data_IF_913834611206
#
_entry.id   IF_913834611206
#
_cell.length_a   1.000
_cell.length_b   1.000
_cell.length_c   1.000
_cell.angle_alpha   90.00
_cell.angle_beta   90.00
_cell.angle_gamma   90.00
#
_symmetry.space_group_name_H-M   'P 1'
#
loop_
_entity.id
_entity.type
_entity.pdbx_description
1 polymer ?
#
# COMPACT_ATOMS: atom_id res chain seq x y z
N UNK A 1 -43.09 32.01 104.93
CA UNK A 1 -42.30 31.84 103.05
C UNK A 1 -41.54 30.40 103.45
N UNK A 2 -42.27 29.19 102.59
CA UNK A 2 -41.14 28.08 102.93
C UNK A 2 -40.14 28.47 102.02
N UNK A 3 -38.93 27.92 102.03
CA UNK A 3 -38.28 27.16 101.62
C UNK A 3 -38.38 25.86 101.38
N UNK A 4 -38.66 26.40 100.02
CA UNK A 4 -39.18 24.71 99.25
C UNK A 4 -38.10 24.08 99.02
N UNK A 5 -38.31 23.01 99.78
CA UNK A 5 -36.70 21.81 100.28
C UNK A 5 -35.94 21.40 98.87
N UNK A 6 -36.65 21.75 97.57
CA UNK A 6 -36.28 21.51 96.27
C UNK A 6 -35.08 22.17 95.72
N UNK A 7 -34.93 23.71 96.43
CA UNK A 7 -34.17 24.87 96.14
C UNK A 7 -32.80 24.68 97.14
N UNK A 8 -32.48 23.54 97.83
CA UNK A 8 -31.27 23.87 98.88
C UNK A 8 -30.00 23.78 97.91
N UNK A 9 -29.33 24.49 97.37
CA UNK A 9 -28.58 24.91 96.72
C UNK A 9 -26.95 24.35 97.79
N UNK A 10 -27.10 23.56 98.33
CA UNK A 10 -25.91 22.82 99.31
C UNK A 10 -25.81 21.18 98.68
N UNK A 11 -27.03 20.47 98.02
CA UNK A 11 -26.32 19.62 97.46
C UNK A 11 -25.70 19.39 96.21
N UNK A 12 -26.46 20.55 95.40
CA UNK A 12 -25.95 20.47 93.58
C UNK A 12 -24.10 20.99 93.66
N UNK A 13 -23.95 21.11 94.57
CA UNK A 13 -22.07 21.29 94.11
C UNK A 13 -21.19 19.99 94.34
N UNK A 14 -21.84 19.04 94.77
CA UNK A 14 -21.43 17.73 94.38
C UNK A 14 -22.16 16.62 93.46
N UNK A 15 -22.96 17.14 92.50
CA UNK A 15 -23.56 17.38 91.34
C UNK A 15 -22.97 17.64 90.57
N UNK A 16 -22.47 18.69 90.24
CA UNK A 16 -21.62 19.44 89.49
C UNK A 16 -20.12 19.06 89.27
N UNK A 17 -19.49 18.46 90.54
CA UNK A 17 -18.62 17.89 90.43
C UNK A 17 -18.47 16.84 90.27
N UNK A 18 -19.15 15.74 90.38
CA UNK A 18 -19.56 14.51 89.57
C UNK A 18 -19.67 14.46 87.93
N UNK A 19 -20.47 15.44 87.52
CA UNK A 19 -20.71 15.64 85.93
C UNK A 19 -19.66 16.62 85.24
N UNK A 20 -18.57 17.29 86.07
CA UNK A 20 -17.37 17.16 85.58
C UNK A 20 -16.08 16.20 85.70
N UNK A 21 -16.12 15.43 86.36
CA UNK A 21 -15.27 14.25 86.61
C UNK A 21 -15.85 13.08 85.20
N UNK A 22 -17.31 13.54 84.87
CA UNK A 22 -17.84 12.29 83.93
C UNK A 22 -17.62 12.61 82.48
N UNK A 23 -17.80 14.35 82.61
CA UNK A 23 -17.08 15.33 81.09
C UNK A 23 -15.40 14.89 80.95
N UNK A 24 -15.00 15.17 81.91
CA UNK A 24 -13.73 14.48 82.07
C UNK A 24 -12.95 13.29 81.73
N UNK A 25 -13.33 11.98 82.26
CA UNK A 25 -13.70 11.20 81.68
C UNK A 25 -14.02 11.16 80.02
N UNK A 26 -15.20 11.49 79.60
CA UNK A 26 -15.91 11.37 78.40
C UNK A 26 -14.61 11.99 77.13
N UNK A 27 -14.13 12.93 77.97
CA UNK A 27 -13.34 13.87 77.01
C UNK A 27 -11.90 13.34 76.96
N UNK A 28 -11.35 12.60 77.64
CA UNK A 28 -10.32 11.55 76.95
C UNK A 28 -10.55 10.45 76.54
N UNK A 29 -11.85 9.40 76.93
CA UNK A 29 -12.03 9.30 75.63
C UNK A 29 -12.44 9.21 74.29
N UNK A 30 -12.71 10.24 73.73
CA UNK A 30 -13.14 11.28 72.94
C UNK A 30 -11.30 11.23 72.08
N UNK A 31 -10.48 11.85 72.85
CA UNK A 31 -9.66 12.74 72.62
C UNK A 31 -8.49 10.99 72.33
N UNK A 32 -9.17 9.69 72.72
CA UNK A 32 -8.47 8.46 71.90
C UNK A 32 -9.00 7.53 71.00
N UNK A 33 -10.48 8.40 70.61
CA UNK A 33 -10.82 7.47 69.85
C UNK A 33 -10.60 8.39 68.67
N UNK A 34 -10.66 9.90 68.73
CA UNK A 34 -10.79 10.64 67.32
C UNK A 34 -9.62 10.47 66.49
N UNK A 35 -8.40 10.20 67.28
CA UNK A 35 -7.03 9.51 66.26
C UNK A 35 -6.64 8.43 65.65
N UNK A 36 -7.92 7.72 66.37
CA UNK A 36 -7.97 6.02 65.72
C UNK A 36 -9.02 5.79 64.52
N UNK A 37 -9.71 7.16 64.67
CA UNK A 37 -10.60 7.22 63.38
C UNK A 37 -10.30 8.00 62.18
N UNK A 38 -9.08 9.05 62.72
CA UNK A 38 -8.94 10.14 61.66
C UNK A 38 -7.47 8.76 60.39
N UNK A 39 -7.10 8.20 61.63
CA UNK A 39 -5.87 6.75 61.16
C UNK A 39 -6.44 6.57 60.00
N UNK A 40 -7.69 5.92 59.85
CA UNK A 40 -8.38 4.66 59.49
C UNK A 40 -8.65 5.69 58.06
N UNK A 41 -9.33 6.72 58.09
CA UNK A 41 -9.76 7.64 56.73
C UNK A 41 -8.32 7.71 56.14
N UNK A 42 -7.15 8.19 56.09
CA UNK A 42 -6.00 8.70 56.01
C UNK A 42 -5.78 7.16 55.20
N UNK A 43 -5.78 6.47 55.99
CA UNK A 43 -4.94 5.12 55.42
C UNK A 43 -6.11 4.45 53.82
N UNK A 44 -7.33 4.99 54.20
CA UNK A 44 -8.26 4.65 52.73
C UNK A 44 -7.62 5.58 51.74
N UNK A 45 -7.42 7.11 52.14
CA UNK A 45 -7.58 8.04 50.80
C UNK A 45 -6.26 7.65 50.64
N UNK A 46 -4.99 7.35 50.99
CA UNK A 46 -4.08 7.21 50.86
C UNK A 46 -3.67 6.02 49.90
N UNK A 47 -4.62 4.77 50.14
CA UNK A 47 -4.59 3.95 49.34
C UNK A 47 -5.56 4.38 48.17
N UNK A 48 -6.88 5.00 48.35
CA UNK A 48 -7.32 5.00 46.94
C UNK A 48 -6.62 6.07 45.87
N UNK A 49 -5.51 7.18 46.77
CA UNK A 49 -4.67 7.52 46.01
C UNK A 49 -3.59 7.06 44.77
N UNK A 50 -2.86 6.30 45.93
CA UNK A 50 -2.06 5.59 45.07
C UNK A 50 -2.39 4.18 44.24
N UNK A 51 -3.71 3.78 44.57
CA UNK A 51 -4.67 3.19 42.86
C UNK A 51 -4.77 4.11 42.08
N UNK A 52 -5.59 5.08 42.17
CA UNK A 52 -5.25 6.43 41.09
C UNK A 52 -3.93 6.85 40.21
N UNK A 53 -2.98 6.87 41.24
CA UNK A 53 -1.56 7.14 40.82
C UNK A 53 -0.72 5.93 39.72
N UNK A 54 -1.08 5.02 40.53
CA UNK A 54 -0.81 3.16 39.99
C UNK A 54 -1.59 3.62 38.13
N UNK A 55 -2.70 3.54 38.40
CA UNK A 55 -3.26 3.79 37.19
C UNK A 55 -3.54 4.59 36.05
N UNK A 56 -2.92 5.71 36.57
CA UNK A 56 -2.47 7.04 35.86
C UNK A 56 -1.08 6.49 35.09
N UNK A 57 0.24 6.22 35.48
CA UNK A 57 1.37 5.21 35.07
C UNK A 57 1.21 4.51 34.15
N UNK A 58 0.21 3.46 34.61
CA UNK A 58 -0.38 2.31 33.51
C UNK A 58 -0.51 2.53 31.92
N UNK A 59 -1.61 3.88 32.63
CA UNK A 59 -2.10 4.62 31.27
C UNK A 59 -1.11 5.06 30.24
N UNK A 60 0.00 6.17 31.23
CA UNK A 60 0.99 6.84 30.68
C UNK A 60 2.29 5.60 29.69
N UNK A 61 2.29 4.57 30.12
CA UNK A 61 2.95 3.44 29.72
C UNK A 61 2.57 3.37 28.56
N UNK A 62 1.17 2.48 28.65
CA UNK A 62 0.60 2.03 27.21
C UNK A 62 0.30 3.08 26.32
N UNK A 63 0.35 4.18 26.51
CA UNK A 63 0.05 5.88 25.31
C UNK A 63 1.22 5.95 24.95
N UNK A 64 2.75 6.27 26.05
CA UNK A 64 4.19 5.88 25.26
C UNK A 64 4.22 5.10 24.67
N UNK A 65 3.80 3.17 24.99
CA UNK A 65 3.89 1.95 23.78
C UNK A 65 3.12 2.06 23.03
N UNK A 66 1.97 2.73 22.66
CA UNK A 66 1.19 3.06 21.74
C UNK A 66 1.66 4.04 20.62
N UNK A 67 2.34 5.36 20.96
CA UNK A 67 2.87 5.96 20.19
C UNK A 67 4.40 4.66 19.36
N UNK A 68 5.14 4.50 20.50
CA UNK A 68 6.34 3.76 19.23
C UNK A 68 5.92 2.70 18.77
N UNK A 69 4.80 1.87 18.61
CA UNK A 69 3.99 1.10 17.86
C UNK A 69 3.41 1.79 16.56
N UNK A 70 2.94 2.74 16.82
CA UNK A 70 2.18 3.68 15.44
C UNK A 70 3.33 4.17 14.90
N UNK A 71 4.37 4.93 15.63
CA UNK A 71 5.47 5.33 14.69
C UNK A 71 6.33 3.91 14.01
N UNK A 72 6.93 2.45 14.73
CA UNK A 72 6.83 1.51 13.74
C UNK A 72 5.78 1.44 12.78
N UNK A 73 4.65 1.34 12.91
CA UNK A 73 3.62 0.79 11.92
C UNK A 73 3.88 2.57 10.30
N UNK A 74 3.85 3.20 11.14
CA UNK A 74 4.13 4.16 9.67
C UNK A 74 5.48 4.04 9.30
N UNK A 75 6.87 3.67 10.19
CA UNK A 75 7.95 3.62 9.34
C UNK A 75 8.03 2.25 8.31
N UNK A 76 7.63 1.04 8.95
CA UNK A 76 7.19 -0.25 8.21
C UNK A 76 6.67 0.22 6.91
N UNK A 77 5.27 1.06 7.04
CA UNK A 77 4.68 1.53 5.77
C UNK A 77 5.22 1.88 4.54
N UNK A 78 5.95 3.28 5.09
CA UNK A 78 6.97 3.61 4.43
C UNK A 78 7.68 2.65 3.72
N UNK A 79 8.69 1.85 4.28
CA UNK A 79 9.51 0.72 4.45
C UNK A 79 9.01 0.21 3.18
N UNK A 80 7.85 -0.39 2.85
CA UNK A 80 7.14 -1.47 2.05
C UNK A 80 6.55 -0.15 0.56
N UNK A 81 5.92 0.99 0.75
CA UNK A 81 6.13 1.53 -0.51
C UNK A 81 7.04 1.68 -1.40
N UNK A 82 8.39 2.85 -0.20
CA UNK A 82 9.64 2.37 -1.14
C UNK A 82 9.92 1.06 -1.71
N UNK A 83 9.95 -0.05 -1.42
CA UNK A 83 10.16 -1.18 -1.76
C UNK A 83 9.48 -1.65 -3.07
N UNK A 84 8.46 -1.04 -3.15
CA UNK A 84 7.06 -1.53 -3.97
C UNK A 84 7.45 -0.62 -5.10
N UNK A 85 7.68 0.88 -4.55
CA UNK A 85 8.28 1.66 -5.74
C UNK A 85 9.48 1.44 -6.33
N UNK A 86 10.34 0.93 -5.95
CA UNK A 86 11.53 0.59 -6.06
C UNK A 86 11.41 -1.34 -7.09
N UNK A 87 10.74 -2.07 -7.02
CA UNK A 87 10.44 -2.65 -8.28
C UNK A 87 9.40 -2.52 -8.95
N UNK A 88 8.49 -1.74 -9.21
CA UNK A 88 8.17 -0.79 -10.01
C UNK A 88 8.87 -0.59 -11.09
N UNK A 89 9.84 0.27 -10.40
CA UNK A 89 10.78 0.90 -11.53
C UNK A 89 11.97 -0.17 -12.09
N UNK A 90 12.20 -1.00 -11.57
CA UNK A 90 12.95 -1.90 -11.78
C UNK A 90 12.68 -2.72 -13.02
N UNK A 91 11.23 -2.86 -13.09
CA UNK A 91 10.20 -3.63 -13.88
C UNK A 91 9.90 -2.85 -14.92
N UNK A 92 9.82 -1.59 -14.93
CA UNK A 92 9.28 -0.38 -15.55
C UNK A 92 10.75 -1.21 -17.01
N UNK A 93 12.27 -0.29 -16.08
CA UNK A 93 13.55 -0.13 -17.09
C UNK A 93 13.44 -1.58 -17.90
N UNK A 94 12.91 -2.90 -16.89
CA UNK A 94 13.22 -4.10 -17.65
C UNK A 94 12.41 -3.98 -18.81
N UNK A 95 11.08 -4.04 -18.41
CA UNK A 95 9.97 -4.03 -19.44
C UNK A 95 10.59 -3.22 -20.81
N UNK A 96 10.83 -1.89 -20.61
CA UNK A 96 11.45 -1.38 -21.80
C UNK A 96 12.72 -1.59 -22.83
N UNK A 97 13.23 -1.96 -21.79
CA UNK A 97 14.67 -3.25 -22.43
C UNK A 97 14.12 -4.02 -23.23
N UNK A 98 13.13 -5.10 -22.84
CA UNK A 98 12.85 -5.96 -23.32
C UNK A 98 11.69 -5.77 -24.21
N UNK A 99 11.33 -4.37 -24.53
CA UNK A 99 10.34 -3.78 -25.27
C UNK A 99 11.57 -3.23 -26.23
N UNK A 100 12.30 -2.64 -26.40
CA UNK A 100 13.24 -2.21 -27.03
C UNK A 100 13.50 -3.44 -28.01
N UNK A 101 14.86 -4.48 -27.41
CA UNK A 101 14.96 -5.38 -27.82
C UNK A 101 13.90 -6.18 -29.04
N UNK A 102 12.43 -6.23 -28.57
CA UNK A 102 11.74 -7.11 -29.62
C UNK A 102 11.21 -6.24 -30.48
N UNK A 103 11.53 -4.90 -30.18
CA UNK A 103 11.25 -4.53 -31.61
C UNK A 103 12.29 -4.34 -32.66
N UNK A 104 13.55 -4.49 -32.33
CA UNK A 104 15.00 -4.56 -32.94
C UNK A 104 14.62 -5.58 -33.83
N UNK A 105 14.28 -7.04 -33.10
CA UNK A 105 14.01 -8.22 -33.46
C UNK A 105 13.02 -8.58 -34.54
N UNK A 106 11.86 -7.35 -34.12
CA UNK A 106 10.79 -7.57 -35.35
C UNK A 106 11.01 -7.00 -36.82
N UNK A 107 11.83 -5.67 -36.10
CA UNK A 107 12.57 -4.86 -37.68
C UNK A 107 13.18 -5.74 -38.27
N UNK A 108 14.06 -6.35 -38.07
CA UNK A 108 15.26 -7.37 -38.28
C UNK A 108 14.28 -8.51 -39.04
N UNK A 109 13.30 -8.79 -38.71
CA UNK A 109 12.29 -10.12 -39.12
C UNK A 109 11.42 -9.36 -40.63
N UNK A 110 11.37 -8.15 -39.71
CA UNK A 110 10.35 -7.64 -41.48
C UNK A 110 11.24 -6.99 -42.45
N UNK A 111 12.54 -6.73 -42.27
CA UNK A 111 13.18 -6.42 -43.47
C UNK A 111 13.80 -7.66 -43.98
N UNK A 112 13.92 -8.80 -43.48
CA UNK A 112 14.09 -10.18 -43.65
C UNK A 112 12.83 -10.56 -44.77
N UNK A 113 12.38 -10.44 -44.31
CA UNK A 113 10.59 -11.06 -45.25
C UNK A 113 10.44 -10.08 -46.39
N UNK A 114 11.02 -8.73 -46.26
CA UNK A 114 10.90 -7.57 -47.46
C UNK A 114 11.80 -7.82 -48.47
N UNK A 115 12.96 -8.48 -48.28
CA UNK A 115 13.84 -8.65 -48.67
C UNK A 115 14.03 -10.49 -49.96
N UNK A 116 13.07 -11.19 -49.34
CA UNK A 116 12.52 -12.64 -49.70
C UNK A 116 11.28 -12.09 -50.38
N UNK A 117 10.71 -11.06 -50.10
CA UNK A 117 9.77 -10.95 -51.38
C UNK A 117 9.60 -10.31 -51.88
N UNK A 118 10.74 -9.16 -51.78
CA UNK A 118 11.35 -9.12 -53.25
C UNK A 118 12.60 -9.87 -54.09
N UNK A 119 12.64 -10.27 -53.74
CA UNK A 119 13.18 -11.55 -54.76
C UNK A 119 12.13 -12.50 -55.38
N UNK A 120 10.52 -13.01 -54.32
CA UNK A 120 9.87 -13.77 -54.78
C UNK A 120 8.97 -12.87 -56.11
N UNK A 121 8.83 -11.75 -55.46
CA UNK A 121 8.28 -10.76 -56.47
C UNK A 121 9.09 -10.52 -58.06
N UNK A 122 10.23 -10.48 -58.08
CA UNK A 122 10.86 -10.91 -59.03
C UNK A 122 11.33 -11.76 -59.82
N UNK A 123 11.11 -13.24 -59.45
CA UNK A 123 11.15 -14.41 -59.34
C UNK A 123 9.47 -14.63 -60.66
N UNK A 124 8.76 -14.31 -59.61
CA UNK A 124 7.46 -14.26 -60.15
C UNK A 124 7.06 -13.21 -61.15
N UNK A 125 7.80 -12.31 -61.45
CA UNK A 125 7.45 -11.58 -62.45
C UNK A 125 8.24 -12.00 -63.80
N UNK A 126 9.68 -12.54 -63.52
CA UNK A 126 10.46 -13.38 -64.61
C UNK A 126 9.47 -14.76 -65.64
N UNK A 127 9.02 -15.10 -64.38
CA UNK A 127 8.37 -16.65 -65.03
C UNK A 127 7.00 -15.70 -65.49
N UNK A 128 6.56 -14.89 -65.38
CA UNK A 128 5.15 -14.72 -66.14
C UNK A 128 5.34 -13.75 -67.25
N UNK A 129 6.73 -12.94 -67.66
CA UNK A 129 7.17 -12.39 -68.92
C UNK A 129 7.67 -14.14 -69.58
N UNK A 130 8.39 -15.09 -68.85
CA UNK A 130 8.58 -15.75 -69.63
C UNK A 130 7.13 -16.68 -70.34
N UNK A 131 6.45 -16.53 -69.22
CA UNK A 131 4.81 -17.39 -69.89
C UNK A 131 4.17 -16.99 -70.84
N UNK A 132 4.18 -15.80 -70.57
CA UNK A 132 3.79 -14.91 -71.52
C UNK A 132 4.04 -15.04 -72.54
N UNK A 133 5.58 -14.43 -73.17
CA UNK A 133 6.27 -15.01 -74.08
C UNK A 133 6.16 -16.58 -74.99
N UNK A 134 5.76 -17.31 -74.16
CA UNK A 134 5.96 -18.28 -74.17
C UNK A 134 4.26 -18.62 -74.84
N UNK A 135 3.27 -18.09 -74.20
CA UNK A 135 1.94 -18.26 -75.11
C UNK A 135 1.89 -17.00 -76.46
N UNK A 136 2.59 -16.11 -76.55
CA UNK A 136 2.86 -15.56 -77.62
C UNK A 136 3.21 -16.04 -78.52
N UNK A 137 4.26 -16.98 -78.54
CA UNK A 137 5.04 -17.87 -78.93
C UNK A 137 4.13 -19.07 -79.81
N UNK A 138 3.19 -19.70 -78.86
CA UNK A 138 2.20 -20.63 -79.01
C UNK A 138 1.52 -20.33 -80.43
N UNK A 139 0.60 -19.42 -79.74
CA UNK A 139 -0.08 -18.73 -80.83
C UNK A 139 0.44 -17.83 -82.22
N UNK A 140 1.94 -17.59 -82.04
CA UNK A 140 2.75 -16.89 -83.44
C UNK A 140 3.10 -18.02 -84.66
N UNK A 141 3.23 -19.48 -83.60
CA UNK A 141 3.58 -20.74 -84.73
C UNK A 141 1.95 -21.21 -85.06
N UNK A 142 1.32 -20.78 -84.20
CA UNK A 142 0.01 -21.56 -84.81
C UNK A 142 -0.46 -20.44 -85.93
N UNK A 143 -0.43 -19.12 -85.82
CA UNK A 143 -0.95 -18.72 -87.05
C UNK A 143 -0.22 -18.58 -88.21
N UNK A 144 1.32 -18.04 -88.34
CA UNK A 144 1.91 -18.11 -89.57
C UNK A 144 3.07 -19.51 -90.15
N UNK A 145 3.10 -20.15 -89.12
CA UNK A 145 4.14 -21.38 -90.05
C UNK A 145 5.58 -20.98 -89.60
N UNK A 146 6.42 -21.49 -88.78
CA UNK A 146 8.20 -21.75 -89.09
C UNK A 146 8.89 -20.01 -89.22
N UNK A 147 9.27 -19.95 -87.61
CA UNK A 147 10.58 -19.27 -87.61
C UNK A 147 11.16 -18.88 -86.73
N UNK A 148 12.33 -20.06 -86.17
CA UNK A 148 13.14 -19.99 -85.05
C UNK A 148 13.94 -18.44 -84.57
N UNK A 149 14.02 -17.97 -85.82
CA UNK A 149 14.54 -16.93 -85.36
C UNK A 149 14.17 -15.24 -84.90
N UNK A 150 12.98 -15.95 -84.90
CA UNK A 150 11.71 -14.65 -83.88
C UNK A 150 11.50 -14.90 -82.21
N UNK A 151 12.05 -16.15 -81.87
CA UNK A 151 11.83 -16.09 -80.46
C UNK A 151 12.83 -15.05 -79.53
N UNK A 152 13.74 -14.58 -79.83
CA UNK A 152 14.26 -13.16 -79.13
C UNK A 152 14.17 -12.04 -79.17
N UNK A 153 13.31 -12.16 -80.65
CA UNK A 153 12.46 -10.86 -80.97
C UNK A 153 11.11 -10.42 -80.00
N UNK A 154 10.60 -11.53 -79.86
CA UNK A 154 9.31 -11.94 -78.98
C UNK A 154 9.42 -11.31 -77.43
N UNK A 155 10.61 -12.37 -77.16
CA UNK A 155 11.10 -11.75 -75.81
C UNK A 155 11.32 -10.68 -75.03
N UNK A 156 12.02 -9.31 -76.35
CA UNK A 156 12.16 -8.17 -76.11
C UNK A 156 11.07 -7.39 -76.18
N UNK A 157 10.21 -7.86 -77.33
CA UNK A 157 8.81 -7.24 -77.64
C UNK A 157 7.95 -7.05 -76.19
N UNK A 158 7.14 -8.71 -75.73
CA UNK A 158 7.32 -9.14 -74.22
C UNK A 158 7.69 -7.95 -73.60
N UNK A 159 9.02 -8.28 -73.00
CA UNK A 159 9.52 -7.35 -71.62
C UNK A 159 9.61 -6.06 -72.20
N UNK A 160 8.94 -5.49 -73.04
CA UNK A 160 8.93 -3.88 -73.45
C UNK A 160 7.52 -3.73 -73.14
N UNK A 161 6.55 -4.56 -73.23
CA UNK A 161 5.52 -4.55 -73.36
C UNK A 161 4.70 -3.97 -71.64
N UNK A 162 5.66 -5.11 -70.81
CA UNK A 162 5.46 -5.18 -69.25
C UNK A 162 5.87 -3.86 -68.95
N UNK A 163 7.07 -3.59 -68.87
CA UNK A 163 8.33 -2.63 -68.52
C UNK A 163 7.07 -0.61 -68.79
N UNK A 164 6.57 -0.89 -70.02
CA UNK A 164 5.33 0.03 -70.12
C UNK A 164 4.54 0.57 -69.39
N UNK A 165 3.84 -0.94 -68.68
CA UNK A 165 2.81 -0.82 -68.20
C UNK A 165 2.75 -0.88 -66.35
N UNK A 166 3.91 -0.43 -65.98
CA UNK A 166 4.35 -0.11 -64.63
C UNK A 166 4.05 1.48 -64.74
#
# INVERSE_FOLDING_TARGET
MGTVPQLDFSMYPSQVAWFSCAFFLLYLAVRWAVPRVEGIMGKRYAAASKSLEDALGVCGAIELRLLRQRKALEDADLGARDAVEGALAEVSSCTEEARSLLSEEVCAMFESVEQRLGELRRDVHGELVDLSAEVAFMYYTKVRGCDEAKRDALKKLAARLYEGKL
#
